data_IF_693569111693
#
_entry.id   IF_693569111693
#
_cell.length_a   1.000
_cell.length_b   1.000
_cell.length_c   1.000
_cell.angle_alpha   90.00
_cell.angle_beta   90.00
_cell.angle_gamma   90.00
#
_symmetry.space_group_name_H-M   'P 1'
#
loop_
_entity.id
_entity.type
_entity.pdbx_description
1 polymer ?
#
# COMPACT_ATOMS: atom_id res chain seq x y z
N UNK A 1 25.07 -33.36 2.72
CA UNK A 1 24.09 -32.15 3.48
C UNK A 1 22.83 -32.35 2.27
N UNK A 2 23.31 -32.36 0.98
CA UNK A 2 21.95 -32.61 -0.13
C UNK A 2 21.26 -33.72 0.05
N UNK A 3 22.22 -34.48 0.38
CA UNK A 3 21.03 -35.92 0.57
C UNK A 3 19.96 -35.66 1.68
N UNK A 4 20.42 -34.71 2.75
CA UNK A 4 19.50 -34.95 4.00
C UNK A 4 18.59 -34.09 3.74
N UNK A 5 18.91 -32.67 2.95
CA UNK A 5 17.32 -31.89 2.59
C UNK A 5 16.62 -32.42 1.87
N UNK A 6 16.99 -33.35 1.13
CA UNK A 6 16.30 -34.41 -0.37
C UNK A 6 15.47 -35.16 0.70
N UNK A 7 15.59 -35.49 1.63
CA UNK A 7 15.25 -37.02 2.36
C UNK A 7 14.46 -36.23 3.36
N UNK A 8 14.61 -34.78 3.85
CA UNK A 8 13.96 -34.05 4.67
C UNK A 8 12.55 -33.85 3.70
N UNK A 9 12.77 -32.51 2.69
CA UNK A 9 11.85 -32.26 2.07
C UNK A 9 10.79 -34.04 1.11
N UNK A 10 11.61 -34.69 0.83
CA UNK A 10 10.62 -35.79 0.46
C UNK A 10 10.01 -36.84 1.46
N UNK A 11 10.34 -35.96 2.80
CA UNK A 11 9.29 -36.95 4.12
C UNK A 11 8.42 -35.40 3.86
N UNK A 12 7.93 -34.54 3.68
CA UNK A 12 7.69 -33.42 3.63
C UNK A 12 7.54 -32.72 4.47
N UNK A 13 9.01 -32.50 5.65
CA UNK A 13 9.19 -31.59 6.06
C UNK A 13 10.34 -30.27 5.31
N UNK A 14 9.41 -29.42 4.46
CA UNK A 14 9.98 -28.54 3.85
C UNK A 14 10.48 -27.20 4.87
N UNK A 15 10.06 -27.13 5.89
CA UNK A 15 10.32 -25.82 7.03
C UNK A 15 11.44 -25.98 7.02
N UNK A 16 12.06 -27.49 7.61
CA UNK A 16 13.35 -27.96 8.55
C UNK A 16 13.83 -28.15 7.16
N UNK A 17 13.64 -28.51 6.41
CA UNK A 17 14.58 -28.49 5.15
C UNK A 17 14.90 -27.15 4.29
N UNK A 18 14.07 -26.31 4.30
CA UNK A 18 14.71 -24.70 3.99
C UNK A 18 15.58 -23.76 4.92
N UNK A 19 14.89 -24.25 6.54
CA UNK A 19 15.94 -23.86 7.67
C UNK A 19 17.43 -24.35 7.66
N UNK A 20 17.42 -25.62 7.23
CA UNK A 20 18.80 -26.31 7.17
C UNK A 20 19.21 -25.61 6.35
N UNK A 21 18.90 -25.62 5.10
CA UNK A 21 19.26 -24.75 3.68
C UNK A 21 20.02 -23.23 4.05
N UNK A 22 19.32 -22.69 5.03
CA UNK A 22 19.70 -21.46 4.70
C UNK A 22 20.33 -21.14 6.06
N UNK A 23 20.33 -21.38 7.33
CA UNK A 23 21.23 -20.86 8.41
C UNK A 23 21.97 -22.57 8.96
N UNK A 24 21.57 -23.50 8.64
CA UNK A 24 22.76 -24.89 8.82
C UNK A 24 21.88 -25.64 10.08
N UNK A 25 23.26 -27.03 10.07
CA UNK A 25 22.38 -27.79 10.88
C UNK A 25 22.85 -27.74 12.22
N UNK A 26 23.73 -27.26 12.62
CA UNK A 26 24.14 -27.21 13.94
C UNK A 26 22.80 -25.40 14.58
N UNK A 27 22.40 -24.88 13.79
CA UNK A 27 21.44 -24.11 14.39
C UNK A 27 20.13 -24.44 14.39
N UNK A 28 19.79 -25.60 13.89
CA UNK A 28 18.61 -26.74 14.56
C UNK A 28 18.85 -27.25 15.57
N UNK A 29 19.60 -27.84 15.47
CA UNK A 29 19.97 -28.89 16.61
C UNK A 29 20.52 -27.94 18.06
N UNK A 30 20.87 -26.72 17.83
CA UNK A 30 21.08 -26.03 19.17
C UNK A 30 19.83 -25.34 19.90
N UNK A 31 18.70 -24.38 18.34
CA UNK A 31 17.38 -24.52 19.17
C UNK A 31 16.36 -25.10 19.13
N UNK A 32 16.13 -26.19 18.87
CA UNK A 32 15.20 -27.32 18.93
C UNK A 32 15.72 -28.40 19.54
N UNK A 33 17.00 -28.62 20.41
CA UNK A 33 17.32 -29.45 21.21
C UNK A 33 17.18 -31.04 20.31
N UNK A 34 17.31 -30.98 19.19
CA UNK A 34 17.16 -32.44 18.31
C UNK A 34 18.40 -32.92 17.86
N UNK A 35 19.10 -33.84 18.00
CA UNK A 35 20.30 -34.08 16.43
C UNK A 35 19.73 -35.13 15.70
N UNK A 36 20.34 -34.21 14.68
CA UNK A 36 19.14 -34.75 13.19
C UNK A 36 20.51 -35.72 12.40
N UNK A 37 20.23 -36.68 12.53
CA UNK A 37 20.96 -37.82 12.37
C UNK A 37 21.91 -37.56 11.08
N UNK A 38 23.52 -37.96 10.69
CA UNK A 38 23.70 -37.85 9.27
C UNK A 38 23.70 -38.82 8.79
N UNK A 39 23.14 -39.44 8.91
CA UNK A 39 22.61 -41.17 7.97
C UNK A 39 21.28 -40.73 7.73
N UNK A 40 21.02 -41.23 6.12
CA UNK A 40 19.68 -41.24 5.02
C UNK A 40 18.82 -42.53 6.08
N UNK A 41 19.09 -43.30 6.83
CA UNK A 41 18.39 -44.73 7.26
C UNK A 41 17.47 -44.19 8.52
N UNK A 42 18.48 -43.47 9.26
CA UNK A 42 18.06 -43.04 11.12
C UNK A 42 16.83 -42.10 10.90
N UNK A 43 16.88 -41.32 9.70
CA UNK A 43 15.43 -40.62 9.96
C UNK A 43 14.13 -41.56 8.95
N UNK A 44 14.45 -43.03 8.92
CA UNK A 44 13.32 -43.58 8.58
C UNK A 44 12.39 -44.56 10.11
N UNK A 45 13.49 -44.02 11.54
CA UNK A 45 12.83 -44.40 12.60
C UNK A 45 11.52 -43.93 12.62
N UNK A 46 10.49 -44.26 12.86
CA UNK A 46 9.31 -43.94 12.69
C UNK A 46 8.69 -42.59 13.65
N UNK A 47 9.59 -43.36 15.46
CA UNK A 47 9.21 -41.90 16.26
C UNK A 47 10.00 -40.65 16.12
N UNK A 48 11.14 -40.90 15.40
CA UNK A 48 12.12 -39.59 14.77
C UNK A 48 10.79 -38.72 14.12
N UNK A 49 10.73 -39.11 12.74
CA UNK A 49 9.68 -38.62 12.30
C UNK A 49 8.42 -38.34 12.73
N UNK A 50 7.82 -38.73 13.69
CA UNK A 50 6.45 -38.30 14.29
C UNK A 50 6.68 -37.16 14.55
N UNK A 51 8.11 -36.99 16.29
CA UNK A 51 8.40 -36.08 16.30
C UNK A 51 8.83 -34.83 15.71
N UNK A 52 9.33 -34.96 15.03
CA UNK A 52 9.92 -34.00 13.99
C UNK A 52 8.61 -33.45 13.35
N UNK A 53 8.04 -34.17 12.91
CA UNK A 53 6.72 -33.48 12.36
C UNK A 53 5.62 -33.24 13.24
N UNK A 54 5.36 -33.20 14.24
CA UNK A 54 5.17 -32.69 15.35
C UNK A 54 5.49 -31.23 15.97
N UNK A 55 6.84 -31.18 15.51
CA UNK A 55 7.43 -29.91 15.95
C UNK A 55 7.26 -28.82 14.36
N UNK A 56 7.50 -29.58 13.08
CA UNK A 56 6.76 -28.66 12.41
C UNK A 56 5.39 -28.34 12.10
N UNK A 57 4.65 -29.20 12.50
CA UNK A 57 2.71 -28.13 12.52
C UNK A 57 3.04 -27.44 13.47
N UNK A 58 3.68 -28.01 14.98
CA UNK A 58 3.38 -26.72 16.19
C UNK A 58 4.25 -24.99 15.24
N UNK A 59 5.17 -24.94 14.74
CA UNK A 59 5.85 -23.86 14.05
C UNK A 59 4.59 -23.91 13.01
N UNK A 60 4.58 -24.66 11.94
CA UNK A 60 3.20 -23.64 10.96
C UNK A 60 1.96 -23.37 11.94
N UNK A 61 1.58 -23.65 12.70
CA UNK A 61 1.10 -23.04 13.51
C UNK A 61 0.76 -21.56 14.27
N UNK A 62 2.20 -21.66 14.68
CA UNK A 62 2.43 -20.48 14.87
C UNK A 62 2.74 -19.44 14.06
N UNK A 63 3.53 -19.81 12.84
CA UNK A 63 3.54 -18.73 11.70
C UNK A 63 2.41 -17.89 11.06
N UNK A 64 1.42 -19.49 10.99
CA UNK A 64 -0.02 -19.08 10.34
C UNK A 64 -1.00 -18.18 11.23
N UNK A 65 -0.51 -18.44 12.63
CA UNK A 65 -1.01 -16.97 13.72
C UNK A 65 -0.33 -15.55 13.30
N UNK A 66 1.04 -15.59 13.41
CA UNK A 66 1.17 -14.49 13.47
C UNK A 66 1.22 -13.81 12.29
N UNK A 67 1.32 -14.50 11.27
CA UNK A 67 0.68 -13.83 9.48
C UNK A 67 -0.78 -13.15 9.89
N UNK A 68 -1.51 -14.12 10.24
CA UNK A 68 -2.98 -13.70 10.72
C UNK A 68 -3.12 -11.97 11.48
N UNK A 69 -2.06 -12.36 12.54
CA UNK A 69 -2.03 -10.92 13.61
C UNK A 69 -1.44 -9.96 12.53
N UNK A 70 -0.19 -10.18 11.77
CA UNK A 70 0.42 -8.86 11.26
C UNK A 70 -0.96 -8.00 10.12
N UNK A 71 -1.48 -9.49 9.38
CA UNK A 71 -2.40 -8.63 8.49
C UNK A 71 -3.63 -8.02 9.15
N UNK A 72 -4.33 -8.38 10.39
CA UNK A 72 -5.06 -7.51 11.23
C UNK A 72 -4.67 -6.79 11.58
N UNK A 73 -3.31 -6.15 11.80
CA UNK A 73 -2.68 -5.36 12.82
C UNK A 73 -2.64 -4.31 11.26
N UNK A 74 -2.01 -4.62 10.46
CA UNK A 74 -1.99 -3.87 8.73
C UNK A 74 -3.51 -3.41 8.28
N UNK A 75 -4.80 -4.12 8.71
CA UNK A 75 -5.84 -3.79 8.55
C UNK A 75 -6.48 -2.67 9.56
N UNK A 76 -6.38 -2.72 10.80
CA UNK A 76 -6.90 -1.99 11.51
C UNK A 76 -5.81 -0.22 11.56
N UNK A 77 -4.50 -0.47 10.87
CA UNK A 77 -3.93 0.44 10.45
C UNK A 77 -4.51 1.35 9.55
N UNK A 78 -4.78 0.54 8.58
CA UNK A 78 -5.31 1.23 7.56
C UNK A 78 -6.71 1.92 7.54
N UNK A 79 -7.56 1.16 8.63
CA UNK A 79 -9.40 1.54 9.12
C UNK A 79 -8.66 2.77 9.98
N UNK A 80 -8.09 2.90 10.38
CA UNK A 80 -7.76 4.49 11.43
C UNK A 80 -7.34 5.59 10.95
N UNK A 81 -6.37 5.11 9.14
CA UNK A 81 -5.70 5.96 8.46
C UNK A 81 -7.28 7.29 8.08
N UNK A 82 -8.05 5.66 7.27
CA UNK A 82 -9.30 6.29 6.47
C UNK A 82 -9.75 6.92 7.55
N UNK A 83 -10.34 6.29 8.84
CA UNK A 83 -11.43 7.04 9.46
C UNK A 83 -10.80 8.72 10.04
N UNK A 84 -9.37 8.95 9.88
CA UNK A 84 -8.87 10.02 10.45
C UNK A 84 -9.39 11.05 9.60
N UNK A 85 -8.59 10.44 8.01
CA UNK A 85 -8.89 11.47 6.99
C UNK A 85 -10.40 11.76 6.44
N UNK A 86 -11.31 10.77 6.81
CA UNK A 86 -12.96 10.76 6.56
C UNK A 86 -13.02 11.90 7.69
N UNK A 87 -12.52 11.68 8.97
CA UNK A 87 -12.99 13.06 9.73
C UNK A 87 -12.62 14.32 9.42
N UNK A 88 -10.97 14.34 8.92
CA UNK A 88 -10.83 15.84 8.35
C UNK A 88 -11.64 16.00 7.23
N UNK A 89 -11.78 15.47 6.04
CA UNK A 89 -12.64 15.40 5.50
C UNK A 89 -14.10 16.35 5.09
N UNK A 90 -14.65 15.24 6.26
CA UNK A 90 -16.17 15.86 7.32
C UNK A 90 -16.34 17.45 8.22
N UNK A 91 -14.95 17.32 8.83
CA UNK A 91 -14.74 18.98 9.17
C UNK A 91 -14.47 19.55 8.59
N UNK A 92 -13.85 19.42 7.12
CA UNK A 92 -13.20 20.54 6.10
C UNK A 92 -14.58 20.80 5.29
N UNK A 93 -15.91 19.63 5.48
CA UNK A 93 -16.99 20.11 4.28
C UNK A 93 -18.42 20.24 5.35
N UNK A 94 -17.99 20.36 6.64
CA UNK A 94 -19.04 21.04 7.80
C UNK A 94 -18.26 22.48 7.97
N UNK A 95 -17.21 23.29 7.47
CA UNK A 95 -16.58 24.63 7.07
C UNK A 95 -17.68 25.17 6.85
N UNK A 96 -18.13 26.37 6.62
CA UNK A 96 -18.99 27.21 6.42
C UNK A 96 -19.44 27.63 4.94
N UNK A 97 -20.18 28.04 4.41
CA UNK A 97 -20.71 28.15 2.77
C UNK A 97 -19.57 28.99 2.28
N UNK A 98 -18.52 29.76 3.06
CA UNK A 98 -17.45 30.15 1.92
C UNK A 98 -16.46 29.02 1.56
N UNK A 99 -16.19 28.20 2.86
CA UNK A 99 -14.80 26.99 2.04
C UNK A 99 -15.88 25.80 1.24
N UNK A 100 -16.66 25.48 1.06
CA UNK A 100 -17.17 24.91 0.19
C UNK A 100 -17.31 25.83 -1.10
N UNK A 101 -17.50 26.77 -1.30
CA UNK A 101 -17.34 27.48 -2.49
C UNK A 101 -16.11 27.72 -2.81
N UNK A 102 -15.20 27.69 -2.52
CA UNK A 102 -13.82 28.25 -2.56
C UNK A 102 -13.45 27.70 -3.72
N UNK A 103 -13.79 26.36 -4.44
CA UNK A 103 -12.97 26.20 -5.29
C UNK A 103 -14.15 26.22 -6.63
N UNK A 104 -15.25 26.27 -6.64
CA UNK A 104 -15.90 27.37 -7.73
C UNK A 104 -15.47 28.66 -7.67
N UNK A 105 -15.38 29.48 -6.70
CA UNK A 105 -15.62 30.87 -7.07
C UNK A 105 -13.90 31.46 -7.66
N UNK A 106 -12.99 30.29 -6.92
CA UNK A 106 -11.58 30.92 -7.79
C UNK A 106 -11.86 30.79 -9.01
N UNK A 107 -12.16 29.44 -9.69
CA UNK A 107 -12.47 29.60 -11.02
C UNK A 107 -13.27 31.02 -11.66
N UNK A 108 -14.55 31.32 -11.40
CA UNK A 108 -15.24 32.51 -11.25
C UNK A 108 -14.18 33.45 -11.47
N UNK A 109 -13.58 33.76 -10.35
CA UNK A 109 -12.54 34.80 -10.12
C UNK A 109 -12.09 35.16 -11.01
N UNK A 110 -11.12 33.96 -11.52
CA UNK A 110 -10.18 33.40 -12.82
C UNK A 110 -10.97 34.24 -13.98
N UNK A 111 -12.01 33.63 -14.14
CA UNK A 111 -12.95 34.18 -15.67
C UNK A 111 -12.76 35.43 -15.77
N UNK A 112 -13.94 35.92 -14.94
CA UNK A 112 -14.21 37.82 -14.46
C UNK A 112 -12.77 38.17 -14.82
N UNK A 113 -11.13 38.23 -14.24
CA UNK A 113 -10.28 38.66 -14.50
C UNK A 113 -9.92 38.67 -15.58
N UNK A 114 -9.92 37.88 -16.37
CA UNK A 114 -9.79 37.59 -18.14
C UNK A 114 -10.45 37.95 -18.87
N UNK A 115 -12.09 37.99 -18.17
CA UNK A 115 -12.92 38.91 -19.00
C UNK A 115 -12.71 40.49 -18.98
N UNK A 116 -12.60 40.66 -17.64
CA UNK A 116 -12.31 42.42 -17.75
C UNK A 116 -10.91 42.42 -18.52
N UNK A 117 -9.66 41.95 -18.59
CA UNK A 117 -8.61 41.99 -18.92
C UNK A 117 -8.81 41.62 -20.77
N UNK A 118 -10.06 41.29 -21.12
CA UNK A 118 -10.05 40.78 -22.92
C UNK A 118 -11.06 41.78 -23.13
N UNK A 119 -11.60 42.62 -22.25
CA UNK A 119 -12.89 44.11 -22.34
C UNK A 119 -11.45 45.11 -22.22
N UNK A 120 -10.71 45.32 -21.63
CA UNK A 120 -9.98 46.89 -22.05
C UNK A 120 -8.83 46.06 -23.00
N UNK A 121 -8.34 45.10 -23.31
CA UNK A 121 -7.35 45.50 -24.20
C UNK A 121 -8.17 45.82 -25.53
N UNK A 122 -7.32 46.33 -26.06
CA UNK A 122 -7.74 47.49 -27.43
C UNK A 122 -9.04 48.54 -26.86
N UNK A 123 -9.38 48.54 -25.89
CA UNK A 123 -10.54 49.48 -25.69
C UNK A 123 -9.63 50.97 -24.87
N UNK A 124 -9.32 50.32 -23.70
CA UNK A 124 -9.27 51.33 -22.56
C UNK A 124 -7.54 51.30 -22.21
N UNK A 125 -6.83 49.97 -22.32
CA UNK A 125 -5.14 50.32 -22.14
C UNK A 125 -5.00 48.94 -23.15
N UNK A 126 -3.81 48.95 -23.74
CA UNK A 126 -2.55 48.26 -24.07
C UNK A 126 -2.27 46.98 -23.45
N UNK A 127 -2.70 45.80 -23.14
CA UNK A 127 -1.72 44.92 -22.15
C UNK A 127 -0.82 44.38 -23.14
N UNK A 128 0.08 44.38 -22.25
CA UNK A 128 1.23 42.93 -22.88
C UNK A 128 1.28 42.11 -23.25
N UNK A 129 1.03 41.74 -24.42
CA UNK A 129 0.84 40.26 -25.00
C UNK A 129 1.17 39.17 -23.70
N UNK A 130 2.62 39.10 -23.26
CA UNK A 130 3.02 38.14 -22.10
C UNK A 130 1.90 38.19 -21.59
N UNK A 131 1.50 38.98 -20.52
CA UNK A 131 0.59 38.83 -19.67
C UNK A 131 -0.44 38.30 -19.82
N UNK A 132 -1.22 38.65 -20.92
CA UNK A 132 -2.26 38.30 -21.75
C UNK A 132 -2.35 36.50 -21.73
N UNK A 133 -0.41 36.11 -22.26
CA UNK A 133 -0.78 34.53 -22.73
C UNK A 133 -0.66 34.23 -21.09
N UNK A 134 0.72 34.84 -20.19
CA UNK A 134 0.39 33.98 -18.85
C UNK A 134 -1.09 34.00 -18.41
N UNK A 135 -1.93 34.80 -18.52
CA UNK A 135 -2.98 34.22 -17.47
C UNK A 135 -3.80 33.52 -18.78
N UNK A 136 -4.02 33.79 -20.16
CA UNK A 136 -4.70 32.66 -20.21
C UNK A 136 -3.98 30.92 -20.30
N UNK A 137 -2.91 30.52 -20.34
CA UNK A 137 -1.83 29.47 -19.80
C UNK A 137 -2.67 28.95 -18.28
N UNK A 138 -2.44 29.83 -17.47
CA UNK A 138 -3.24 29.89 -15.97
C UNK A 138 -4.60 29.38 -16.17
N UNK A 139 -5.55 29.88 -16.85
CA UNK A 139 -6.85 30.26 -16.55
C UNK A 139 -7.35 28.38 -17.36
N UNK A 140 -6.05 27.75 -18.42
CA UNK A 140 -6.15 26.78 -19.08
C UNK A 140 -6.37 25.52 -18.06
N UNK A 141 -5.04 25.41 -17.53
CA UNK A 141 -4.49 24.72 -16.26
C UNK A 141 -5.56 24.84 -15.34
N UNK A 142 -5.80 25.31 -14.73
CA UNK A 142 -7.24 25.58 -13.87
C UNK A 142 -8.29 25.07 -13.83
N UNK A 143 -9.22 25.42 -15.45
CA UNK A 143 -10.10 25.02 -16.05
C UNK A 143 -9.87 23.26 -16.00
N UNK A 144 -8.77 22.75 -16.90
CA UNK A 144 -8.17 20.95 -16.77
C UNK A 144 -8.13 20.99 -14.99
N UNK A 145 -7.62 21.27 -14.51
CA UNK A 145 -7.56 20.63 -13.09
C UNK A 145 -9.04 20.55 -12.42
N UNK A 146 -9.98 21.80 -13.00
CA UNK A 146 -10.84 21.67 -11.85
C UNK A 146 -12.28 20.54 -12.31
N UNK A 147 -11.87 20.66 -13.98
CA UNK A 147 -13.07 19.58 -14.24
C UNK A 147 -12.54 18.23 -14.44
N UNK A 148 -11.15 18.27 -14.96
CA UNK A 148 -10.44 16.84 -15.01
C UNK A 148 -9.73 16.26 -14.11
N UNK A 149 -9.66 16.54 -12.70
CA UNK A 149 -9.45 15.82 -11.04
C UNK A 149 -10.95 15.43 -11.33
N UNK A 150 -12.48 15.95 -10.86
CA UNK A 150 -13.66 15.70 -11.09
C UNK A 150 -14.12 14.72 -11.69
N UNK A 151 -13.40 14.64 -13.00
CA UNK A 151 -14.14 13.46 -14.47
C UNK A 151 -13.50 12.20 -13.32
N UNK A 152 -11.91 12.38 -13.24
CA UNK A 152 -10.99 11.34 -12.69
C UNK A 152 -11.76 10.50 -11.46
N UNK A 153 -12.11 11.34 -10.59
CA UNK A 153 -13.14 10.72 -9.62
C UNK A 153 -13.78 9.97 -9.85
N UNK A 154 -14.83 10.16 -10.55
CA UNK A 154 -16.12 9.67 -11.15
C UNK A 154 -15.31 8.44 -11.72
N UNK A 155 -14.78 8.28 -12.51
CA UNK A 155 -13.89 7.39 -13.38
C UNK A 155 -13.74 6.22 -12.31
N UNK A 156 -12.79 6.51 -11.41
CA UNK A 156 -12.29 5.90 -10.54
C UNK A 156 -13.56 5.15 -9.10
N UNK A 157 -14.53 6.06 -9.12
CA UNK A 157 -15.33 5.49 -8.50
C UNK A 157 -16.31 5.02 -8.89
N UNK A 158 -16.52 4.87 -9.89
CA UNK A 158 -17.44 4.13 -10.87
C UNK A 158 -16.43 2.46 -11.23
N UNK A 159 -15.40 2.27 -11.08
CA UNK A 159 -14.48 1.11 -11.25
C UNK A 159 -14.24 -0.14 -10.11
N UNK A 160 -14.57 0.50 -9.37
CA UNK A 160 -14.39 0.14 -7.51
C UNK A 160 -16.24 -0.60 -7.31
#
# INVERSE_FOLDING_TARGET
MLGIIGTLAGAGLNLLADVIREKGKDFVEKKFNVKIPNNPEELQNPEILARLKEIELTHEEELQRILLERYKAGLEYRKTIDRETTKRWISDNKAGLITKLVRPLTLIYLLVVFSLMAFTDNNLLHINPMYAQSFSEFLKMAILAYFGLRTFEKVKGAAQ
#
